data_IF_284872669385
#
_entry.id   IF_284872669385
#
_cell.length_a   1.000
_cell.length_b   1.000
_cell.length_c   1.000
_cell.angle_alpha   90.00
_cell.angle_beta   90.00
_cell.angle_gamma   90.00
#
_symmetry.space_group_name_H-M   'P 1'
#
loop_
_entity.id
_entity.type
_entity.pdbx_description
1 polymer ?
#
# COMPACT_ATOMS: atom_id res chain seq x y z
N UNK A 1 6.36 -6.02 -11.73
CA UNK A 1 5.86 -6.15 -10.59
C UNK A 1 4.23 -4.81 -10.67
N UNK A 2 3.81 -4.94 -10.17
CA UNK A 2 3.01 -3.80 -9.92
C UNK A 2 2.75 -3.25 -8.20
N UNK A 3 2.56 -1.85 -7.99
CA UNK A 3 1.80 -1.61 -7.17
C UNK A 3 1.33 -0.84 -7.15
N UNK A 4 0.13 -1.14 -6.44
CA UNK A 4 -1.29 0.19 -6.31
C UNK A 4 -1.04 0.84 -4.74
N UNK A 5 -1.15 2.07 -4.99
CA UNK A 5 -1.51 3.02 -3.90
C UNK A 5 -3.19 2.92 -3.60
N UNK A 6 -3.63 2.69 -2.54
CA UNK A 6 -5.28 2.60 -2.61
C UNK A 6 -4.74 3.41 -1.29
N UNK A 7 -6.10 4.05 -1.50
CA UNK A 7 -6.80 5.58 -0.80
C UNK A 7 -8.37 5.20 -1.16
N UNK A 8 -9.05 5.80 0.04
CA UNK A 8 -10.55 6.06 0.11
C UNK A 8 -10.92 7.27 -0.80
N UNK A 9 -9.70 8.37 -0.64
CA UNK A 9 -9.82 9.69 -1.47
C UNK A 9 -8.57 9.52 -2.89
N UNK A 10 -8.67 8.49 -3.75
CA UNK A 10 -8.09 8.99 -5.10
C UNK A 10 -7.18 10.15 -5.46
N UNK A 11 -8.15 11.23 -5.45
CA UNK A 11 -7.91 13.14 -5.72
C UNK A 11 -7.64 13.51 -4.66
N UNK A 12 -7.60 13.38 -3.48
CA UNK A 12 -7.05 14.14 -2.50
C UNK A 12 -5.40 14.06 -2.56
N UNK A 13 -5.21 16.00 -2.56
CA UNK A 13 -3.65 16.02 -2.77
C UNK A 13 -2.80 15.40 -2.19
N UNK A 14 -3.16 14.86 -0.59
CA UNK A 14 -2.25 13.80 -0.18
C UNK A 14 -1.62 12.80 -0.63
N UNK A 15 -2.59 12.09 -1.04
CA UNK A 15 -3.00 10.75 -2.80
C UNK A 15 -1.74 11.14 -3.45
N UNK A 16 -2.20 12.26 -4.35
CA UNK A 16 -1.42 12.32 -5.22
C UNK A 16 -0.09 13.01 -5.10
N UNK A 17 0.32 13.43 -4.06
CA UNK A 17 1.42 13.78 -3.04
C UNK A 17 2.07 12.57 -3.29
N UNK A 18 1.84 11.52 -2.26
CA UNK A 18 2.44 10.43 -2.08
C UNK A 18 2.63 9.57 -3.76
N UNK A 19 1.84 9.40 -4.61
CA UNK A 19 1.64 9.16 -5.46
C UNK A 19 2.94 9.48 -6.15
N UNK A 20 3.00 10.83 -6.54
CA UNK A 20 4.20 11.74 -7.35
C UNK A 20 5.46 11.23 -6.31
N UNK A 21 5.59 11.20 -5.15
CA UNK A 21 6.55 10.16 -3.95
C UNK A 21 7.31 9.15 -4.25
N UNK A 22 6.25 7.83 -4.70
CA UNK A 22 5.86 6.51 -5.11
C UNK A 22 6.74 6.60 -6.63
N UNK A 23 6.42 7.48 -7.70
CA UNK A 23 6.87 7.31 -8.64
C UNK A 23 7.89 7.70 -8.36
N UNK A 24 8.74 8.52 -8.38
CA UNK A 24 9.97 8.96 -8.03
C UNK A 24 10.93 7.91 -7.36
N UNK A 25 10.32 7.69 -6.54
CA UNK A 25 11.22 6.59 -5.83
C UNK A 25 11.22 5.02 -6.71
N UNK A 26 10.07 4.66 -7.17
CA UNK A 26 10.34 3.46 -7.99
C UNK A 26 10.99 3.81 -9.33
N UNK A 27 11.18 4.92 -10.45
CA UNK A 27 12.16 5.24 -10.84
C UNK A 27 13.88 4.98 -10.80
N UNK A 28 14.07 4.89 -9.49
CA UNK A 28 15.44 4.66 -9.23
C UNK A 28 16.41 3.02 -9.02
N UNK A 29 15.50 2.24 -8.63
CA UNK A 29 15.69 1.04 -7.89
C UNK A 29 14.97 -0.38 -8.99
N UNK A 30 14.35 -0.10 -10.32
CA UNK A 30 13.24 -0.79 -10.94
C UNK A 30 12.42 -2.23 -10.65
N UNK A 31 12.09 -1.75 -9.41
CA UNK A 31 11.30 -2.57 -8.89
C UNK A 31 9.92 -3.04 -9.52
N UNK A 32 9.30 -1.26 -9.07
CA UNK A 32 8.32 -2.05 -9.88
C UNK A 32 8.07 -0.86 -11.08
N UNK A 33 7.28 -1.78 -12.16
CA UNK A 33 7.15 -1.41 -13.51
C UNK A 33 6.00 -0.70 -13.57
N UNK A 34 4.47 -0.72 -12.49
CA UNK A 34 3.60 0.34 -12.55
C UNK A 34 2.93 0.60 -11.70
N UNK A 35 2.62 2.23 -10.90
CA UNK A 35 2.68 2.79 -10.03
C UNK A 35 0.92 3.17 -10.16
N UNK A 36 -0.12 2.96 -9.59
CA UNK A 36 -1.22 2.91 -10.05
C UNK A 36 -2.10 3.54 -8.45
N UNK A 37 -2.90 4.01 -8.99
CA UNK A 37 -4.00 4.63 -7.64
C UNK A 37 -5.29 3.80 -7.78
N UNK A 38 -5.81 2.60 -6.53
CA UNK A 38 -6.78 1.97 -6.70
C UNK A 38 -7.65 2.51 -5.37
N UNK A 39 -9.17 2.85 -5.57
CA UNK A 39 -10.03 2.51 -4.44
C UNK A 39 -10.22 1.29 -3.99
N UNK A 40 -10.37 1.27 -2.38
CA UNK A 40 -10.56 -0.42 -1.59
C UNK A 40 -11.44 -0.56 -2.25
N UNK A 41 -12.90 -0.23 -2.97
CA UNK A 41 -14.63 -0.90 -2.79
C UNK A 41 -14.42 -1.45 -4.66
N UNK A 42 -13.44 -1.02 -5.13
CA UNK A 42 -13.20 -1.65 -6.92
C UNK A 42 -11.92 -2.26 -7.07
N UNK A 43 -11.42 -2.48 -6.52
CA UNK A 43 -9.64 -2.72 -6.22
C UNK A 43 -9.81 -4.20 -6.34
N UNK A 44 -8.98 -4.71 -7.12
CA UNK A 44 -8.74 -6.19 -7.12
C UNK A 44 -7.17 -6.42 -7.65
N UNK A 45 -6.68 -6.58 -6.36
CA UNK A 45 -5.29 -6.91 -6.35
C UNK A 45 -4.33 -8.60 -7.81
N UNK A 46 -3.97 -8.10 -8.52
CA UNK A 46 -3.23 -9.44 -9.25
C UNK A 46 -2.04 -10.25 -8.35
N UNK A 47 -2.01 -11.34 -8.89
CA UNK A 47 -0.86 -11.82 -7.99
C UNK A 47 0.70 -11.50 -8.31
N UNK A 48 0.83 -10.54 -9.21
CA UNK A 48 1.64 -9.79 -9.31
C UNK A 48 2.24 -8.59 -8.69
N UNK A 49 1.31 -8.50 -7.68
CA UNK A 49 0.90 -6.58 -7.35
C UNK A 49 1.67 -6.81 -5.55
N UNK A 50 1.45 -5.70 -4.95
CA UNK A 50 2.10 -5.48 -3.31
C UNK A 50 1.38 -3.95 -3.68
N UNK A 51 0.91 -3.47 -2.40
CA UNK A 51 0.02 -2.30 -2.05
C UNK A 51 0.58 -1.51 -0.74
N UNK A 52 0.48 -0.34 -1.25
CA UNK A 52 0.74 0.60 -0.09
C UNK A 52 -0.98 1.12 0.21
N UNK A 53 -1.40 1.12 1.23
CA UNK A 53 -2.91 1.62 2.07
C UNK A 53 -2.62 2.98 2.65
N UNK A 54 -2.89 3.56 2.15
CA UNK A 54 -2.89 5.24 2.49
C UNK A 54 -3.90 5.38 3.95
N UNK A 55 -3.83 4.77 4.74
CA UNK A 55 -4.59 5.43 5.81
C UNK A 55 -4.81 6.87 6.39
N UNK A 56 -5.83 7.47 5.93
CA UNK A 56 -5.88 8.70 5.83
C UNK A 56 -6.91 8.88 7.22
N UNK A 57 -7.36 9.83 7.96
CA UNK A 57 -7.95 10.01 9.31
C UNK A 57 -9.17 10.39 8.56
N UNK A 58 -10.24 9.90 8.26
CA UNK A 58 -11.92 9.71 7.89
C UNK A 58 -12.79 9.13 8.76
N UNK A 59 -13.47 9.53 9.37
CA UNK A 59 -14.55 8.66 9.87
C UNK A 59 -15.11 7.64 9.23
N UNK A 60 -15.07 7.01 7.94
CA UNK A 60 -15.58 6.08 6.83
C UNK A 60 -14.55 4.94 7.44
N UNK A 61 -15.04 3.94 7.49
CA UNK A 61 -14.37 2.64 7.88
C UNK A 61 -14.12 2.15 6.62
N UNK A 62 -12.51 1.15 7.21
CA UNK A 62 -11.81 0.67 5.86
C UNK A 62 -12.72 -0.29 5.42
N UNK A 63 -13.43 -0.12 4.33
CA UNK A 63 -14.19 -1.33 3.49
C UNK A 63 -13.70 -2.39 3.50
N UNK A 64 -14.59 -3.16 3.20
CA UNK A 64 -14.00 -4.86 3.20
C UNK A 64 -14.00 -4.96 1.71
N UNK A 65 -12.60 -6.33 2.17
CA UNK A 65 -11.92 -6.07 0.39
C UNK A 65 -13.10 -6.84 -0.92
N UNK A 66 -13.44 -6.74 -1.39
CA UNK A 66 -14.42 -7.43 -2.31
C UNK A 66 -13.51 -8.63 -3.30
N UNK A 67 -12.63 -8.75 -3.27
CA UNK A 67 -11.71 -10.14 -3.72
C UNK A 67 -11.46 -10.88 -2.38
N UNK A 68 -11.88 -12.02 -3.36
CA UNK A 68 -12.07 -13.38 -2.23
C UNK A 68 -10.16 -13.35 -1.39
N UNK A 69 -10.33 -14.29 -0.08
CA UNK A 69 -9.26 -14.99 0.47
C UNK A 69 -8.96 -15.54 -0.24
N UNK A 70 -7.47 -15.39 -1.00
CA UNK A 70 -6.64 -16.36 -2.12
C UNK A 70 -6.53 -17.59 -1.00
N UNK A 71 -6.07 -18.83 -1.67
CA UNK A 71 -6.35 -19.97 -0.75
C UNK A 71 -4.45 -20.03 -1.18
N UNK A 72 -3.73 -18.74 -1.48
CA UNK A 72 -2.47 -18.96 -1.37
C UNK A 72 -1.94 -19.14 -0.32
N UNK A 73 -1.43 -19.37 0.68
CA UNK A 73 -0.80 -19.30 2.09
C UNK A 73 0.05 -18.11 2.24
N UNK A 74 0.27 -17.14 1.43
CA UNK A 74 1.13 -15.83 1.50
C UNK A 74 0.22 -14.95 0.75
N UNK A 75 -0.63 -13.79 1.82
CA UNK A 75 -1.39 -12.71 1.32
C UNK A 75 -1.05 -11.98 0.77
N UNK A 76 -1.64 -11.01 0.23
CA UNK A 76 -1.68 -9.75 -0.63
C UNK A 76 -0.16 -8.93 -0.08
N UNK A 77 1.16 -8.44 -0.07
CA UNK A 77 1.82 -7.98 0.38
C UNK A 77 1.21 -6.29 0.46
N UNK A 78 1.40 -6.03 1.50
CA UNK A 78 1.04 -4.36 1.80
C UNK A 78 1.50 -3.76 3.18
N UNK A 79 2.01 -2.63 2.40
CA UNK A 79 2.45 -1.55 3.21
C UNK A 79 1.47 -0.32 3.84
N UNK A 80 1.24 -0.26 5.15
CA UNK A 80 0.61 0.89 5.61
C UNK A 80 1.57 2.33 5.50
N UNK A 81 0.44 3.04 5.09
CA UNK A 81 1.17 4.39 5.28
C UNK A 81 0.02 5.24 5.91
N UNK A 82 0.24 5.79 7.09
CA UNK A 82 -1.09 6.71 8.10
C UNK A 82 -0.29 7.91 7.68
N UNK A 83 -1.48 8.53 7.67
CA UNK A 83 -1.09 10.10 7.36
C UNK A 83 -1.73 10.79 8.46
N UNK A 84 -1.52 11.38 9.47
CA UNK A 84 -1.91 12.21 10.85
C UNK A 84 -1.97 13.20 10.22
N UNK A 85 -3.41 13.87 10.83
CA UNK A 85 -3.58 15.40 10.32
C UNK A 85 -3.63 15.35 12.40
N UNK A 86 -3.82 16.42 12.87
CA UNK A 86 -3.11 17.25 14.00
C UNK A 86 -4.93 16.66 15.07
N UNK A 87 -5.33 15.72 15.05
CA UNK A 87 -6.71 14.92 15.90
C UNK A 87 -6.91 13.69 16.00
N UNK A 88 -7.64 13.12 17.58
CA UNK A 88 -7.05 12.13 18.66
C UNK A 88 -7.70 10.60 17.39
N UNK A 89 -8.19 10.84 16.52
CA UNK A 89 -8.65 9.56 15.69
C UNK A 89 -7.81 8.32 15.12
N UNK A 90 -7.69 7.52 15.45
CA UNK A 90 -7.07 6.77 15.35
C UNK A 90 -7.24 6.31 13.41
N UNK A 91 -6.19 6.00 12.64
CA UNK A 91 -6.44 5.76 11.04
C UNK A 91 -6.79 4.56 11.19
N UNK A 92 -8.41 4.67 10.02
CA UNK A 92 -8.91 3.49 9.75
C UNK A 92 -8.27 2.43 9.03
N UNK A 93 -8.07 0.83 9.21
CA UNK A 93 -7.48 0.49 7.99
C UNK A 93 -7.59 -0.60 8.04
N UNK A 94 -7.46 -1.48 7.36
CA UNK A 94 -8.14 -3.18 7.22
C UNK A 94 -7.21 -3.67 7.79
N UNK A 95 -8.54 -4.87 8.73
CA UNK A 95 -8.07 -6.02 9.91
C UNK A 95 -6.89 -6.41 9.70
N UNK A 96 -6.36 -6.52 10.26
CA UNK A 96 -4.52 -7.01 10.51
C UNK A 96 -4.58 -8.68 10.39
N UNK A 97 -5.53 -9.00 11.43
CA UNK A 97 -5.71 -10.61 10.85
C UNK A 97 -6.54 -11.08 9.78
N UNK A 98 -6.79 -10.09 8.60
CA UNK A 98 -7.54 -10.55 7.55
C UNK A 98 -6.07 -11.11 6.92
N UNK A 99 -6.66 -12.84 6.38
CA UNK A 99 -5.56 -13.30 5.48
C UNK A 99 -5.61 -12.88 4.20
N UNK A 100 -5.87 -12.35 3.81
CA UNK A 100 -5.93 -11.40 2.50
C UNK A 100 -4.64 -10.51 2.45
N UNK A 101 -4.43 -9.82 3.60
CA UNK A 101 -3.21 -8.93 3.42
C UNK A 101 -2.17 -9.75 4.26
N UNK A 102 -0.61 -9.53 3.83
CA UNK A 102 0.51 -9.41 4.65
C UNK A 102 1.48 -7.92 4.88
N UNK A 103 1.05 -8.02 6.16
CA UNK A 103 1.80 -6.56 6.67
C UNK A 103 2.95 -6.54 6.83
N UNK A 104 4.03 -5.84 5.82
CA UNK A 104 5.76 -6.00 5.59
C UNK A 104 5.96 -4.95 7.08
N UNK A 105 5.52 -4.01 7.69
CA UNK A 105 5.86 -3.25 8.84
C UNK A 105 4.66 -2.56 9.44
N UNK A 106 4.46 -2.04 10.75
CA UNK A 106 3.75 -1.33 11.94
C UNK A 106 3.29 -0.04 10.51
N UNK A 107 3.44 0.01 9.61
CA UNK A 107 3.53 1.08 8.87
C UNK A 107 4.76 2.17 8.58
N UNK A 108 4.65 3.19 7.82
CA UNK A 108 5.03 4.33 8.12
C UNK A 108 4.16 5.49 8.22
N UNK A 109 4.56 6.51 9.41
CA UNK A 109 3.52 7.63 9.71
C UNK A 109 4.18 8.70 8.97
N UNK A 110 3.11 9.37 8.52
CA UNK A 110 3.54 10.61 7.64
C UNK A 110 2.80 12.12 8.03
N UNK A 111 3.20 13.07 8.80
CA UNK A 111 2.32 14.25 9.15
C UNK A 111 1.89 14.41 7.40
N UNK A 112 0.80 15.10 7.39
CA UNK A 112 0.17 16.13 6.20
C UNK A 112 1.04 17.40 5.45
N UNK A 113 1.08 17.92 6.91
CA UNK A 113 2.30 18.91 6.74
C UNK A 113 3.30 18.84 5.90
N UNK A 114 4.03 17.83 6.49
CA UNK A 114 5.34 17.39 5.89
C UNK A 114 5.16 17.51 4.21
N UNK A 115 4.24 16.31 3.76
CA UNK A 115 4.25 16.17 2.57
C UNK A 115 4.06 17.34 1.49
N UNK A 116 4.25 18.33 1.72
CA UNK A 116 4.04 20.05 1.13
C UNK A 116 5.45 20.51 1.08
N UNK A 117 6.58 19.49 1.63
CA UNK A 117 8.32 20.14 1.70
C UNK A 117 8.52 19.14 0.91
N UNK A 118 9.24 19.59 0.02
CA UNK A 118 10.46 18.79 -1.01
C UNK A 118 11.28 17.97 0.05
N UNK A 119 11.92 18.77 1.48
CA UNK A 119 13.17 17.46 1.74
C UNK A 119 11.81 16.51 2.52
N UNK A 120 10.79 16.60 3.04
CA UNK A 120 10.30 15.54 3.69
C UNK A 120 9.71 14.34 2.76
N UNK A 121 9.67 15.43 1.54
CA UNK A 121 8.99 13.93 0.24
C UNK A 121 10.52 12.70 -0.23
N UNK A 122 11.95 13.62 -0.02
CA UNK A 122 13.04 12.79 0.20
C UNK A 122 13.01 11.80 1.15
N UNK A 123 12.57 12.08 2.67
CA UNK A 123 13.19 11.19 3.12
C UNK A 123 11.42 10.05 2.96
N UNK A 124 10.54 10.26 2.43
CA UNK A 124 9.55 9.54 2.86
C UNK A 124 9.79 8.38 1.11
N UNK A 125 10.51 8.97 0.63
CA UNK A 125 10.92 8.18 -1.02
C UNK A 125 11.68 7.40 -0.45
N UNK A 126 12.98 8.13 0.34
CA UNK A 126 14.27 6.75 1.18
C UNK A 126 13.11 5.59 1.66
N UNK A 127 12.35 5.90 2.68
CA UNK A 127 11.31 4.92 3.16
C UNK A 127 10.77 4.35 2.56
N UNK A 128 10.55 4.79 1.22
CA UNK A 128 9.62 3.64 0.44
C UNK A 128 10.36 2.72 -0.54
N UNK A 129 11.68 3.34 -0.48
CA UNK A 129 12.69 2.68 -1.37
C UNK A 129 12.88 1.09 -0.51
N UNK A 130 13.60 1.48 0.77
CA UNK A 130 13.77 0.73 1.96
C UNK A 130 12.66 -0.61 1.68
N UNK A 131 11.69 -0.15 1.35
CA UNK A 131 10.73 -1.42 1.46
C UNK A 131 10.42 -1.92 0.41
N UNK A 132 10.89 -1.93 -0.78
CA UNK A 132 10.65 -2.15 -2.21
C UNK A 132 11.70 -3.45 -2.53
N UNK A 133 12.29 -3.82 -1.99
CA UNK A 133 13.33 -4.91 -2.25
C UNK A 133 12.28 -5.88 -1.44
N UNK A 134 11.79 -5.65 -0.67
CA UNK A 134 10.87 -7.03 0.48
C UNK A 134 9.39 -6.88 -0.31
N UNK A 135 9.12 -5.97 -0.80
CA UNK A 135 7.51 -6.09 -0.97
C UNK A 135 8.16 -6.91 -2.33
N UNK A 136 8.67 -6.72 -3.38
CA UNK A 136 8.79 -7.39 -4.89
C UNK A 136 9.44 -9.05 -4.08
N UNK A 137 9.84 -9.39 -3.13
CA UNK A 137 10.50 -10.65 -2.83
C UNK A 137 9.13 -11.33 -2.17
N UNK A 138 8.47 -10.71 -1.34
CA UNK A 138 7.07 -11.24 -1.25
C UNK A 138 6.04 -11.72 -2.05
N UNK A 139 5.92 -10.56 -3.03
CA UNK A 139 5.51 -10.98 -4.70
C UNK A 139 5.94 -12.48 -5.34
N UNK A 140 6.90 -12.51 -5.35
CA UNK A 140 7.82 -13.59 -6.45
C UNK A 140 7.49 -15.13 -5.58
N UNK A 141 7.49 -15.01 -4.18
CA UNK A 141 7.00 -15.93 -2.92
C UNK A 141 5.20 -15.88 -3.50
N UNK A 142 5.18 -15.08 -3.43
CA UNK A 142 3.17 -15.25 -3.32
C UNK A 142 3.40 -15.35 -5.20
N UNK A 143 3.69 -15.34 -5.76
CA UNK A 143 3.63 -16.18 -7.68
C UNK A 143 3.88 -17.55 -7.34
N UNK A 144 4.75 -17.92 -6.36
CA UNK A 144 5.83 -19.39 -6.34
C UNK A 144 4.74 -20.23 -5.61
N UNK A 145 3.62 -19.55 -5.16
CA UNK A 145 3.07 -20.56 -4.28
C UNK A 145 1.90 -21.39 -5.43
N UNK A 146 1.51 -22.63 -5.29
CA UNK A 146 0.87 -23.24 -6.04
C UNK A 146 -0.41 -22.78 -6.07
N UNK A 147 -1.32 -22.95 -7.26
CA UNK A 147 -2.66 -22.67 -7.18
C UNK A 147 -3.13 -24.02 -6.93
N UNK A 148 -3.61 -23.98 -5.22
CA UNK A 148 -4.54 -24.65 -4.99
C UNK A 148 -5.66 -24.92 -5.93
N UNK A 149 -5.57 -26.13 -6.44
CA UNK A 149 -6.66 -26.66 -7.09
C UNK A 149 -7.71 -27.44 -6.21
N UNK A 150 -8.66 -26.21 -5.18
CA UNK A 150 -9.71 -27.01 -4.84
C UNK A 150 -10.23 -27.82 -5.51
N UNK A 151 -10.51 -29.13 -5.52
CA UNK A 151 -11.30 -29.92 -6.21
C UNK A 151 -12.06 -30.22 -4.95
#
# INVERSE_FOLDING_TARGET
MNLSLVSQKPLAATTLGVLAALRAASGEGDYFTEVRVAQPDSWQPSKEEAAILLLEEDDAAWPEPVWPASGAALGLPVLPLLVHRQYDSPPQGPDVRDPRFYFVSNGIVLDETELADPACSLVLQSKLESYFPLLSRLILLRQRQPVVLCS
#
